data_IF_786455933455
#
_entry.id   IF_786455933455
#
_cell.length_a   1.000
_cell.length_b   1.000
_cell.length_c   1.000
_cell.angle_alpha   90.00
_cell.angle_beta   90.00
_cell.angle_gamma   90.00
#
_symmetry.space_group_name_H-M   'P 1'
#
loop_
_entity.id
_entity.type
_entity.pdbx_description
1 polymer ?
#
# COMPACT_ATOMS: atom_id res chain seq x y z
N UNK A 1 -0.51 -16.50 8.26
CA UNK A 1 -1.32 -17.89 8.66
C UNK A 1 -2.82 -17.25 8.97
N UNK A 2 -4.14 -18.65 8.93
CA UNK A 2 -5.68 -18.22 9.59
C UNK A 2 -5.07 -18.17 11.58
N UNK A 3 -4.47 -18.79 12.06
CA UNK A 3 -4.65 -18.73 13.64
C UNK A 3 -3.96 -17.15 13.12
N UNK A 4 -2.68 -16.80 13.14
CA UNK A 4 -2.18 -15.09 13.47
C UNK A 4 -3.94 -14.14 13.10
N UNK A 5 -3.91 -14.02 12.12
CA UNK A 5 -5.23 -13.70 11.35
C UNK A 5 -6.43 -13.52 12.30
N UNK A 6 -6.70 -14.78 12.87
CA UNK A 6 -8.03 -14.56 14.08
C UNK A 6 -7.37 -14.11 15.07
N UNK A 7 -6.25 -14.29 15.60
CA UNK A 7 -6.01 -14.00 17.04
C UNK A 7 -5.67 -12.42 16.78
N UNK A 8 -5.26 -11.79 15.98
CA UNK A 8 -5.25 -10.23 15.80
C UNK A 8 -6.43 -9.47 15.53
N UNK A 9 -7.57 -9.79 15.29
CA UNK A 9 -8.86 -9.90 14.64
C UNK A 9 -9.36 -9.53 16.09
N UNK A 10 -9.61 -10.96 17.09
CA UNK A 10 -9.61 -11.28 18.14
C UNK A 10 -9.36 -9.89 19.49
N UNK A 11 -8.05 -9.83 19.25
CA UNK A 11 -7.26 -8.66 20.28
C UNK A 11 -7.50 -7.48 19.65
N UNK A 12 -8.51 -7.25 18.54
CA UNK A 12 -8.86 -5.83 18.26
C UNK A 12 -10.42 -5.96 18.58
N UNK A 13 -11.25 -7.04 18.43
CA UNK A 13 -12.39 -7.06 19.07
C UNK A 13 -12.64 -7.27 20.90
N UNK A 14 -11.64 -7.61 21.43
CA UNK A 14 -11.46 -7.68 22.78
C UNK A 14 -11.01 -6.04 23.30
N UNK A 15 -10.43 -5.26 22.49
CA UNK A 15 -10.07 -3.96 22.67
C UNK A 15 -8.35 -3.89 23.09
N UNK A 16 -7.64 -4.47 23.10
CA UNK A 16 -6.84 -5.09 23.38
C UNK A 16 -5.32 -4.26 22.16
N UNK A 17 -5.84 -4.31 21.25
CA UNK A 17 -5.23 -3.51 20.61
C UNK A 17 -6.31 -2.54 19.67
N UNK A 18 -5.65 -1.00 19.37
CA UNK A 18 -6.66 0.44 18.61
C UNK A 18 -6.27 -0.55 17.07
N UNK A 19 -7.47 -0.37 16.43
CA UNK A 19 -7.71 -0.44 14.97
C UNK A 19 -7.04 0.23 13.97
N UNK A 20 -6.10 1.71 14.75
CA UNK A 20 -5.27 2.42 14.67
C UNK A 20 -3.89 1.96 14.54
N UNK A 21 -3.96 1.41 15.39
CA UNK A 21 -2.48 1.07 15.69
C UNK A 21 -1.61 -0.32 14.51
N UNK A 22 -3.15 -0.82 13.72
CA UNK A 22 -2.62 -1.45 12.74
C UNK A 22 -2.23 -0.74 11.59
N UNK A 23 -0.70 -1.04 10.85
CA UNK A 23 -0.39 -0.70 9.58
C UNK A 23 -1.10 -0.46 8.45
N UNK A 24 -0.87 0.44 7.61
CA UNK A 24 -1.92 0.11 6.51
C UNK A 24 -1.48 -0.76 5.82
N UNK A 25 -0.58 -1.90 5.70
CA UNK A 25 0.09 -3.05 5.07
C UNK A 25 -0.89 -4.25 5.57
N UNK A 26 -1.26 -4.05 7.09
CA UNK A 26 -0.99 -5.15 7.41
C UNK A 26 -2.85 -5.26 7.68
N UNK A 27 -3.72 -4.07 7.49
CA UNK A 27 -5.21 -3.92 7.58
C UNK A 27 -5.43 -4.11 5.95
N UNK A 28 -4.73 -3.81 4.85
CA UNK A 28 -4.90 -3.96 3.48
C UNK A 28 -5.02 -5.87 3.28
N UNK A 29 -3.88 -6.46 3.85
CA UNK A 29 -4.12 -7.70 3.94
C UNK A 29 -4.78 -8.61 4.67
N UNK A 30 -5.60 -7.95 5.78
CA UNK A 30 -6.57 -8.63 6.21
C UNK A 30 -8.05 -8.35 6.26
N UNK A 31 -8.17 -7.12 4.96
CA UNK A 31 -9.26 -6.66 4.44
C UNK A 31 -9.39 -7.67 2.95
N UNK A 32 -8.46 -8.04 2.48
CA UNK A 32 -7.86 -8.86 1.14
C UNK A 32 -7.50 -10.23 1.50
N UNK A 33 -7.74 -10.35 2.66
CA UNK A 33 -7.57 -11.97 2.78
C UNK A 33 -8.96 -13.02 2.63
N UNK A 34 -7.91 -14.30 1.49
CA UNK A 34 -8.66 -15.18 0.96
C UNK A 34 -9.66 -16.20 1.14
N UNK A 35 -9.91 -15.98 2.93
CA UNK A 35 -11.02 -16.55 3.33
C UNK A 35 -12.10 -15.60 3.37
N UNK A 36 -13.31 -15.36 3.12
CA UNK A 36 -14.17 -14.85 3.53
C UNK A 36 -14.59 -14.43 4.70
N UNK A 37 -14.34 -15.72 5.39
CA UNK A 37 -14.29 -15.17 6.91
C UNK A 37 -13.66 -14.26 7.83
N UNK A 38 -12.56 -14.11 7.57
CA UNK A 38 -11.46 -13.34 7.82
C UNK A 38 -11.69 -11.85 7.13
N UNK A 39 -11.80 -11.73 6.06
CA UNK A 39 -11.82 -10.41 5.34
C UNK A 39 -13.41 -9.55 5.85
N UNK A 40 -14.54 -10.35 6.21
CA UNK A 40 -15.31 -10.10 6.18
C UNK A 40 -15.49 -9.08 8.22
N UNK A 41 -14.70 -10.17 8.59
CA UNK A 41 -14.50 -9.64 9.87
C UNK A 41 -13.33 -7.85 10.20
N UNK A 42 -12.69 -8.47 9.50
CA UNK A 42 -11.32 -7.34 8.83
C UNK A 42 -12.12 -5.73 8.64
N UNK A 43 -13.17 -5.80 7.32
CA UNK A 43 -13.82 -5.15 7.89
C UNK A 43 -14.82 -4.36 8.41
N UNK A 44 -15.25 -5.05 9.11
CA UNK A 44 -15.95 -5.19 10.37
C UNK A 44 -15.51 -4.32 11.51
N UNK A 45 -14.46 -4.61 11.78
CA UNK A 45 -13.11 -4.19 13.24
C UNK A 45 -12.55 -3.34 12.81
N UNK A 46 -11.71 -3.47 11.59
CA UNK A 46 -10.64 -2.16 11.10
C UNK A 46 -11.42 -0.81 10.51
N UNK A 47 -12.66 -0.81 10.25
CA UNK A 47 -13.66 -0.26 9.86
C UNK A 47 -13.68 0.29 8.39
N UNK A 48 -14.48 1.08 7.73
CA UNK A 48 -14.29 1.26 5.73
C UNK A 48 -13.35 2.46 6.32
N UNK A 49 -12.13 2.49 5.28
CA UNK A 49 -11.74 3.43 4.51
C UNK A 49 -12.54 3.81 4.03
N UNK A 50 -12.71 5.68 3.61
CA UNK A 50 -13.73 6.21 3.67
C UNK A 50 -14.07 6.11 1.99
N UNK A 51 -14.87 5.41 1.27
CA UNK A 51 -14.68 5.34 0.09
C UNK A 51 -14.69 6.67 -0.96
N UNK A 52 -15.38 7.22 -0.21
CA UNK A 52 -15.31 9.06 -0.87
C UNK A 52 -13.76 9.47 -0.78
N UNK A 53 -13.03 8.85 -1.76
CA UNK A 53 -11.91 9.50 -1.69
C UNK A 53 -11.50 10.91 -2.05
N UNK A 54 -12.19 11.42 -2.58
CA UNK A 54 -12.28 12.85 -2.83
C UNK A 54 -12.90 13.37 -1.61
N UNK A 55 -13.78 13.79 -0.68
CA UNK A 55 -13.47 14.07 -0.03
C UNK A 55 -12.41 14.10 1.25
N UNK A 56 -11.60 12.90 1.49
CA UNK A 56 -10.36 12.63 2.12
C UNK A 56 -9.52 13.72 1.33
N UNK A 57 -9.50 13.67 0.28
CA UNK A 57 -8.01 14.68 -0.30
C UNK A 57 -8.58 15.81 -0.26
N UNK A 58 -9.69 16.49 0.18
CA UNK A 58 -10.32 17.46 0.13
C UNK A 58 -10.03 17.98 1.90
N UNK A 59 -9.54 17.19 2.55
CA UNK A 59 -9.53 17.51 3.80
C UNK A 59 -7.57 18.31 3.69
N UNK A 60 -7.28 18.14 3.15
CA UNK A 60 -5.50 17.67 3.15
C UNK A 60 -5.32 19.32 2.16
N UNK A 61 -6.35 19.79 1.55
CA UNK A 61 -6.08 21.11 0.65
C UNK A 61 -4.98 21.69 1.03
N UNK A 62 -5.23 22.08 2.27
CA UNK A 62 -4.47 23.50 2.62
C UNK A 62 -3.01 22.94 3.48
N UNK A 63 -2.43 21.57 2.78
CA UNK A 63 -1.46 21.09 3.12
C UNK A 63 0.01 22.16 2.27
N UNK A 64 -0.83 22.83 1.52
CA UNK A 64 0.48 23.40 0.75
C UNK A 64 0.78 24.83 1.89
N UNK A 65 -0.10 25.20 2.42
CA UNK A 65 0.03 26.10 3.47
C UNK A 65 0.81 26.32 5.17
N UNK A 66 1.33 24.67 4.92
CA UNK A 66 1.37 23.94 6.29
C UNK A 66 3.63 24.68 6.27
N UNK A 67 3.83 24.77 7.36
CA UNK A 67 4.97 24.85 7.15
C UNK A 67 6.17 23.29 7.89
N UNK A 68 6.10 22.34 6.66
CA UNK A 68 6.30 21.04 7.01
C UNK A 68 8.24 20.90 7.53
N UNK A 69 7.93 20.17 8.36
CA UNK A 69 9.41 19.16 8.66
C UNK A 69 10.55 18.25 7.87
N UNK A 70 10.94 18.55 6.97
CA UNK A 70 12.04 17.46 6.28
C UNK A 70 12.46 16.23 7.45
N UNK A 71 13.08 16.78 8.56
CA UNK A 71 13.43 15.68 9.45
C UNK A 71 12.23 14.50 10.06
N UNK A 72 10.78 15.66 10.26
CA UNK A 72 10.14 14.43 10.37
C UNK A 72 9.35 13.84 9.14
N UNK A 73 9.55 14.57 8.07
CA UNK A 73 9.13 14.00 7.07
C UNK A 73 10.02 12.71 6.33
N UNK A 74 11.12 12.62 6.75
CA UNK A 74 12.17 11.37 6.75
C UNK A 74 11.81 10.24 7.47
N UNK A 75 11.62 10.24 8.49
CA UNK A 75 10.65 9.46 9.77
C UNK A 75 9.45 9.20 9.31
N UNK A 76 8.48 9.32 8.56
CA UNK A 76 7.55 8.95 8.23
C UNK A 76 7.64 8.44 7.09
N UNK A 77 8.66 9.11 5.90
CA UNK A 77 9.00 8.11 4.68
C UNK A 77 9.44 6.53 5.31
N UNK A 78 10.54 6.58 6.22
CA UNK A 78 11.33 5.49 6.48
C UNK A 78 9.79 4.65 7.06
N UNK A 79 9.04 4.99 8.06
CA UNK A 79 8.30 4.13 8.08
C UNK A 79 7.48 3.85 7.84
N UNK A 80 6.49 4.67 6.59
CA UNK A 80 5.21 4.19 5.98
C UNK A 80 5.38 4.23 4.82
N UNK A 81 6.69 4.41 4.24
CA UNK A 81 6.93 4.41 2.22
C UNK A 81 7.96 3.81 1.84
N UNK A 82 9.10 3.50 2.49
CA UNK A 82 10.49 2.67 1.93
C UNK A 82 10.05 1.59 1.75
N UNK A 83 9.25 0.55 2.44
CA UNK A 83 8.79 -0.78 2.74
C UNK A 83 8.27 -0.79 1.11
N UNK A 84 7.98 0.35 0.52
CA UNK A 84 7.55 -0.08 -1.34
C UNK A 84 8.61 0.87 -2.25
N UNK A 85 8.51 1.91 -1.86
CA UNK A 85 9.21 2.76 -2.61
C UNK A 85 10.94 3.31 -2.21
N UNK A 86 11.21 3.70 -3.01
CA UNK A 86 12.75 4.52 -3.03
C UNK A 86 12.72 5.91 -3.32
N UNK A 87 13.87 6.28 -2.50
CA UNK A 87 13.84 7.81 -2.37
C UNK A 87 15.31 8.04 -2.03
N UNK A 88 16.25 8.90 -3.13
CA UNK A 88 17.38 8.98 -2.64
C UNK A 88 18.34 7.64 -2.35
N UNK A 89 18.13 6.46 -3.15
CA UNK A 89 19.09 5.37 -2.47
C UNK A 89 18.02 4.56 -1.23
N UNK A 90 17.33 4.76 -0.95
CA UNK A 90 16.85 4.23 0.30
C UNK A 90 15.44 3.82 0.05
N UNK A 91 14.76 2.58 0.58
CA UNK A 91 13.78 1.83 0.27
C UNK A 91 13.61 0.41 -0.48
N UNK A 92 12.46 0.57 -0.81
CA UNK A 92 12.54 -1.08 -2.03
C UNK A 92 11.77 -0.28 -3.39
N UNK A 93 12.07 -1.18 -4.37
CA UNK A 93 11.16 -1.05 -5.55
C UNK A 93 10.18 -2.22 -6.21
N UNK A 94 9.62 -1.90 -5.19
CA UNK A 94 7.87 -2.34 -5.42
C UNK A 94 6.63 -1.59 -6.00
N UNK A 95 7.09 0.04 -5.48
CA UNK A 95 6.52 1.23 -6.03
C UNK A 95 7.48 1.93 -6.99
N UNK A 96 7.16 3.14 -7.48
CA UNK A 96 8.09 4.06 -8.42
C UNK A 96 9.42 4.61 -7.51
N UNK A 97 10.22 5.14 -7.64
CA UNK A 97 11.20 5.90 -7.28
C UNK A 97 10.41 6.80 -7.26
N UNK A 98 10.42 7.59 -5.56
CA UNK A 98 9.78 8.85 -4.96
C UNK A 98 10.70 10.31 -5.83
N UNK A 99 11.96 10.17 -5.78
CA UNK A 99 12.41 11.33 -6.52
C UNK A 99 12.05 11.71 -7.63
N UNK A 100 11.67 10.88 -8.56
CA UNK A 100 10.99 11.15 -10.15
C UNK A 100 9.59 11.93 -9.86
N UNK A 101 9.25 11.91 -8.79
CA UNK A 101 7.91 13.18 -8.48
C UNK A 101 8.04 14.19 -7.85
N UNK A 102 9.56 14.75 -7.83
CA UNK A 102 10.05 15.85 -6.53
C UNK A 102 9.61 16.87 -6.99
N UNK A 103 9.33 17.23 -8.27
CA UNK A 103 8.70 18.13 -9.06
C UNK A 103 7.09 18.07 -9.21
N UNK A 104 6.31 17.20 -9.08
CA UNK A 104 4.87 16.90 -9.30
C UNK A 104 4.63 18.36 -8.54
N UNK A 105 3.24 18.74 -8.69
CA UNK A 105 1.90 19.91 -7.91
C UNK A 105 1.77 18.63 -6.54
N UNK A 106 1.59 19.38 -5.15
CA UNK A 106 1.02 18.97 -4.06
C UNK A 106 0.17 18.22 -4.48
N UNK A 107 -1.36 18.76 -5.39
CA UNK A 107 -2.28 17.64 -5.36
C UNK A 107 -2.25 16.19 -5.98
N UNK A 108 -1.19 16.08 -6.92
CA UNK A 108 -0.54 15.08 -7.30
C UNK A 108 -0.27 14.05 -6.10
N UNK A 109 0.44 14.93 -5.88
CA UNK A 109 1.03 13.92 -4.18
C UNK A 109 -0.40 13.56 -3.26
N UNK A 110 -0.80 14.69 -2.84
CA UNK A 110 -2.19 14.24 -2.21
C UNK A 110 -2.91 12.85 -2.65
N UNK A 111 -2.99 12.90 -3.47
CA UNK A 111 -4.16 11.82 -4.91
C UNK A 111 -2.76 10.46 -4.52
N UNK A 112 -1.66 10.58 -5.14
CA UNK A 112 -1.06 9.27 -5.02
C UNK A 112 -0.99 8.67 -3.62
N UNK A 113 -0.80 9.32 -2.44
CA UNK A 113 -0.96 9.24 -0.94
C UNK A 113 -2.35 8.49 -0.65
N UNK A 114 -3.21 9.66 -0.98
CA UNK A 114 -4.56 9.52 -0.43
C UNK A 114 -5.70 8.65 -1.08
N UNK A 115 -5.16 8.62 -2.42
CA UNK A 115 -5.91 7.54 -3.40
C UNK A 115 -5.15 6.83 -4.34
N UNK A 116 -4.63 5.76 -3.84
CA UNK A 116 -3.67 5.28 -4.69
C UNK A 116 -4.25 4.33 -5.59
N UNK A 117 -5.05 4.06 -5.53
CA UNK A 117 -5.55 3.30 -6.81
C UNK A 117 -6.50 4.36 -8.05
N UNK A 118 -6.88 5.59 -7.89
CA UNK A 118 -6.18 6.37 -8.98
C UNK A 118 -5.35 6.90 -9.65
N UNK A 119 -4.04 7.29 -9.18
CA UNK A 119 -2.98 7.05 -9.37
C UNK A 119 -2.31 5.82 -10.15
N UNK A 120 -2.71 4.58 -10.38
CA UNK A 120 -2.33 3.38 -10.53
C UNK A 120 -1.71 3.48 -12.13
N UNK A 121 -0.39 3.58 -12.21
CA UNK A 121 0.38 3.35 -13.52
C UNK A 121 0.07 1.92 -13.84
N UNK A 122 0.31 1.48 -15.63
CA UNK A 122 -0.27 0.22 -15.91
C UNK A 122 1.32 -0.62 -15.29
N UNK A 123 2.55 -0.24 -15.40
CA UNK A 123 3.58 -1.10 -14.48
C UNK A 123 3.29 -1.77 -12.75
N UNK A 124 2.91 -0.54 -12.52
CA UNK A 124 2.44 -0.80 -10.88
C UNK A 124 1.13 -1.76 -10.70
N UNK A 125 0.27 -2.07 -11.78
CA UNK A 125 -1.01 -2.77 -11.68
C UNK A 125 -0.38 -4.05 -11.28
N UNK A 126 -1.00 -4.55 -9.72
CA UNK A 126 -1.34 -6.16 -8.86
C UNK A 126 -1.78 -7.03 -10.21
N UNK A 127 -1.14 -7.96 -9.92
CA UNK A 127 -1.40 -9.40 -10.35
C UNK A 127 -2.05 -10.00 -9.70
N UNK A 128 -3.05 -10.98 -9.60
CA UNK A 128 -3.24 -12.18 -8.83
C UNK A 128 -3.16 -13.05 -9.99
N UNK A 129 -1.98 -14.01 -8.97
CA UNK A 129 -1.87 -15.62 -9.80
C UNK A 129 -2.14 -16.67 -8.68
N UNK A 130 -2.40 -17.46 -9.68
CA UNK A 130 -2.98 -18.89 -8.93
C UNK A 130 -1.86 -19.99 -9.62
N UNK A 131 -1.21 -20.53 -8.79
CA UNK A 131 -0.93 -21.75 -9.37
C UNK A 131 -1.69 -22.89 -8.92
N UNK A 132 -1.22 -24.10 -9.82
CA UNK A 132 -1.56 -25.05 -9.96
C UNK A 132 -1.55 -26.23 -9.00
N UNK A 133 -0.80 -25.66 -7.60
CA UNK A 133 -1.51 -26.28 -6.48
C UNK A 133 -2.08 -25.74 -5.43
N UNK A 134 -3.18 -24.68 -5.87
CA UNK A 134 -3.81 -23.56 -5.31
C UNK A 134 -2.96 -22.38 -4.54
N UNK A 135 -1.80 -22.30 -4.56
CA UNK A 135 -1.04 -21.45 -3.80
C UNK A 135 -1.35 -19.87 -5.01
N UNK A 136 -1.80 -19.01 -4.11
CA UNK A 136 -2.17 -17.56 -4.56
C UNK A 136 -1.22 -17.07 -4.09
N UNK A 137 -0.58 -16.02 -5.18
CA UNK A 137 0.35 -14.72 -5.16
C UNK A 137 -0.19 -13.61 -5.40
N UNK A 138 -0.08 -12.68 -4.60
CA UNK A 138 -0.79 -11.34 -5.35
C UNK A 138 0.54 -10.36 -5.52
N UNK A 139 1.07 -9.64 -6.22
CA UNK A 139 2.30 -8.60 -6.74
C UNK A 139 2.14 -7.93 -7.74
N UNK A 140 2.93 -6.61 -7.95
CA UNK A 140 3.38 -6.45 -9.17
C UNK A 140 4.10 -7.48 -9.96
N UNK A 141 3.89 -7.37 -11.68
CA UNK A 141 4.79 -8.03 -12.07
C UNK A 141 6.13 -7.46 -12.78
N UNK A 142 7.15 -8.25 -12.05
CA UNK A 142 8.78 -7.34 -12.17
C UNK A 142 9.37 -7.90 -13.21
N UNK A 143 8.88 -9.12 -13.91
CA UNK A 143 9.99 -9.38 -15.21
C UNK A 143 8.22 -10.59 -15.92
N UNK A 144 8.33 -10.49 -17.18
CA UNK A 144 7.40 -11.95 -18.10
C UNK A 144 8.50 -12.02 -19.11
N UNK A 145 8.51 -13.21 -19.12
CA UNK A 145 9.19 -14.54 -19.92
C UNK A 145 8.60 -15.47 -20.63
N UNK A 146 8.60 -16.24 -21.82
CA UNK A 146 8.26 -17.26 -22.06
C UNK A 146 7.76 -18.66 -21.12
N UNK A 147 8.86 -18.77 -20.26
CA UNK A 147 8.88 -19.53 -19.28
C UNK A 147 8.69 -19.59 -17.78
N UNK A 148 7.66 -17.72 -17.58
CA UNK A 148 8.25 -17.57 -16.14
C UNK A 148 7.49 -16.24 -15.99
N UNK A 149 7.12 -16.53 -14.35
CA UNK A 149 6.61 -14.70 -14.14
C UNK A 149 7.35 -14.47 -12.94
N UNK A 150 7.84 -13.46 -12.70
CA UNK A 150 8.25 -12.87 -11.76
C UNK A 150 7.62 -12.25 -11.03
N UNK A 151 7.41 -11.97 -9.79
CA UNK A 151 6.27 -10.66 -9.11
C UNK A 151 6.77 -10.74 -7.63
N UNK A 152 7.02 -9.13 -7.58
CA UNK A 152 7.23 -8.77 -6.92
C UNK A 152 6.18 -8.29 -6.09
N UNK A 153 5.94 -9.13 -4.50
CA UNK A 153 4.97 -8.99 -3.20
C UNK A 153 5.20 -7.78 -3.21
N UNK A 154 3.50 -7.25 -2.09
CA UNK A 154 4.19 -6.11 -1.38
C UNK A 154 5.23 -6.32 0.07
N UNK A 155 5.78 -7.09 0.23
CA UNK A 155 6.50 -7.40 1.45
C UNK A 155 8.63 -7.00 0.23
N UNK A 156 8.26 -6.56 -0.28
CA UNK A 156 9.64 -6.70 -1.35
C UNK A 156 10.42 -8.16 -2.06
N UNK A 157 9.67 -9.02 -1.85
CA UNK A 157 10.52 -10.41 -2.14
C UNK A 157 9.47 -10.86 -3.47
N UNK A 158 10.57 -10.98 -4.41
CA UNK A 158 10.49 -11.73 -5.93
C UNK A 158 10.15 -13.14 -5.74
N UNK A 159 8.89 -13.11 -6.52
CA UNK A 159 8.60 -14.58 -6.62
C UNK A 159 8.40 -15.26 -8.12
N UNK A 160 9.31 -15.89 -8.25
CA UNK A 160 9.16 -16.88 -9.53
C UNK A 160 7.98 -17.71 -9.87
N UNK A 161 7.18 -17.66 -11.05
CA UNK A 161 6.19 -18.97 -11.25
C UNK A 161 6.47 -19.45 -12.48
N UNK A 162 6.51 -20.49 -12.84
CA UNK A 162 6.65 -20.61 -13.54
C UNK A 162 5.50 -21.45 -14.26
N UNK A 163 5.39 -20.52 -16.04
CA UNK A 163 4.31 -20.61 -16.68
C UNK A 163 3.72 -22.39 -16.56
N UNK A 164 4.10 -23.28 -16.81
CA UNK A 164 4.09 -24.50 -16.58
C UNK A 164 3.14 -25.07 -14.94
N UNK A 165 3.34 -24.11 -14.03
CA UNK A 165 2.57 -24.07 -12.83
C UNK A 165 1.82 -23.39 -13.01
N UNK A 166 0.95 -22.29 -13.70
CA UNK A 166 0.35 -21.25 -13.90
C UNK A 166 -1.36 -21.91 -13.68
N UNK A 167 -2.27 -21.57 -13.24
CA UNK A 167 -3.36 -22.09 -13.37
C UNK A 167 -3.59 -21.13 -14.07
N UNK A 168 -3.92 -19.70 -13.47
CA UNK A 168 -4.55 -18.32 -13.70
C UNK A 168 -3.76 -17.21 -13.65
N UNK A 169 -4.05 -15.95 -14.25
CA UNK A 169 -3.11 -14.65 -14.04
C UNK A 169 -4.29 -13.68 -14.04
N UNK A 170 -4.58 -13.39 -13.27
CA UNK A 170 -5.43 -11.78 -13.33
C UNK A 170 -4.93 -10.34 -12.83
N UNK A 171 -5.03 -9.58 -14.02
CA UNK A 171 -4.95 -7.85 -13.62
C UNK A 171 -5.82 -7.59 -12.50
N UNK A 172 -5.87 -7.47 -10.94
CA UNK A 172 -7.17 -7.03 -9.88
C UNK A 172 -7.29 -5.55 -10.48
N UNK A 173 -6.90 -4.59 -11.16
CA UNK A 173 -7.11 -3.45 -11.38
C UNK A 173 -7.14 -2.53 -10.07
N UNK A 174 -5.95 -2.67 -9.16
CA UNK A 174 -5.79 -2.15 -7.63
C UNK A 174 -4.56 -2.24 -7.32
N UNK A 175 -4.06 -0.94 -6.99
CA UNK A 175 -2.82 -0.81 -6.14
C UNK A 175 -2.12 -2.29 -5.27
N UNK A 176 -0.85 -2.01 -5.74
CA UNK A 176 -0.72 -2.35 -3.91
C UNK A 176 -0.40 -1.52 -2.92
N UNK A 177 -0.69 -0.63 -3.36
CA UNK A 177 -0.55 1.20 -1.96
C UNK A 177 -1.48 0.86 -1.35
N UNK A 178 -1.27 0.82 -0.11
CA UNK A 178 -2.76 0.39 0.65
C UNK A 178 -3.30 2.13 1.19
N UNK A 179 -4.57 1.81 1.12
CA UNK A 179 -5.49 3.02 1.38
C UNK A 179 -5.51 2.86 2.82
N UNK A 180 -5.86 4.60 2.95
CA UNK A 180 -6.16 4.46 4.61
C UNK A 180 -4.98 5.05 5.10
N UNK A 181 -3.87 5.34 4.64
CA UNK A 181 -2.80 5.75 4.98
C UNK A 181 -3.33 7.79 5.88
N UNK A 182 -4.48 8.36 5.67
CA UNK A 182 -4.97 9.37 6.18
C UNK A 182 -5.47 8.76 7.89
N UNK A 183 -5.23 7.86 7.99
CA UNK A 183 -5.46 7.30 9.48
C UNK A 183 -4.21 7.35 10.79
N UNK A 184 -3.30 7.14 10.04
CA UNK A 184 -1.52 7.40 10.09
C UNK A 184 -1.30 9.14 10.17
N UNK A 185 -1.59 9.17 8.73
CA UNK A 185 -0.62 10.68 8.53
C UNK A 185 -2.18 11.61 8.61
N UNK A 186 -1.84 12.64 9.68
CA UNK A 186 -2.66 13.82 9.77
C UNK A 186 -2.34 14.94 8.57
N UNK A 187 -2.62 16.14 8.41
CA UNK A 187 -2.49 17.08 7.74
C UNK A 187 -1.03 17.70 7.48
N UNK A 188 -0.32 17.90 8.78
CA UNK A 188 0.85 18.06 9.38
C UNK A 188 1.81 17.06 9.18
N UNK A 189 1.94 15.97 9.75
CA UNK A 189 2.08 14.63 8.87
C UNK A 189 2.28 14.54 7.51
N UNK A 190 1.32 14.54 6.54
CA UNK A 190 1.72 14.66 4.94
C UNK A 190 1.96 15.93 4.83
N UNK A 191 2.44 17.21 5.26
CA UNK A 191 3.11 18.60 5.40
C UNK A 191 4.59 18.23 5.50
N UNK A 192 4.91 17.86 6.62
CA UNK A 192 6.30 16.79 6.62
C UNK A 192 6.68 16.15 5.99
N UNK A 193 6.26 15.38 5.65
CA UNK A 193 6.53 14.27 3.97
C UNK A 193 6.58 14.63 3.02
N UNK A 194 5.94 15.95 2.80
CA UNK A 194 5.95 16.48 1.85
C UNK A 194 7.02 17.45 1.47
N UNK A 195 7.60 18.26 2.66
CA UNK A 195 8.81 18.77 3.03
C UNK A 195 9.80 17.92 2.86
N UNK A 196 9.73 16.97 3.11
CA UNK A 196 11.35 15.82 2.65
C UNK A 196 11.28 15.27 0.89
N UNK A 197 9.99 14.82 0.52
CA UNK A 197 9.76 13.68 -0.68
C UNK A 197 10.07 15.19 -1.91
N UNK A 198 9.63 16.66 -1.70
CA UNK A 198 9.86 17.63 -2.38
C UNK A 198 11.30 18.10 -3.12
N UNK A 199 12.32 17.91 -1.77
CA UNK A 199 13.55 18.38 -1.55
C UNK A 199 14.03 17.25 -2.76
N UNK A 200 15.35 18.52 -3.91
CA UNK A 200 15.90 18.00 -4.44
C UNK A 200 17.09 16.64 -4.01
#
# INVERSE_FOLDING_TARGET
RDESAHALLNAIEAGKLSAIQISPAHRQKLLQYPRPAISTRAKKLLGRINPDRAKVIQRYAGVSDLKGSSKNGKLLFTTNCSVCHSFKGQGNKVGPDLATFSVKPINDWLIGILDPNQAVETTYTTYLVISKDDSAITGVLASETPSALILRTASGQEVTVLRKNLKSIQAIGQSLMPEGLETALNPEAVADLLAYLRTP
#
